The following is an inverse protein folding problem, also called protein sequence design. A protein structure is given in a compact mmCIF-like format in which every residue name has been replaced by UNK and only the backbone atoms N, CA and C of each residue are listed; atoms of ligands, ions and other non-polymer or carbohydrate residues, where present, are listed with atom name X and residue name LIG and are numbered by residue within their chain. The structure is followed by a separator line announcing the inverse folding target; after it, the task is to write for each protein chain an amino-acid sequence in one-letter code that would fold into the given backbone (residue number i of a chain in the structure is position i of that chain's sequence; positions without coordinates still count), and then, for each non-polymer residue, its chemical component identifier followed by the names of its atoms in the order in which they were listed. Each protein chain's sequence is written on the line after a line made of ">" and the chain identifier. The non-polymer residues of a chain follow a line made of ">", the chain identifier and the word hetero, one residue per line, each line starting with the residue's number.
data_IF_924273681986
#
_entry.id   IF_924273681986
#
_cell.length_a   1.000
_cell.length_b   1.000
_cell.length_c   1.000
_cell.angle_alpha   90.00
_cell.angle_beta   90.00
_cell.angle_gamma   90.00
#
_symmetry.space_group_name_H-M   'P 1'
#
loop_
_entity.id
_entity.type
_entity.pdbx_description
1 polymer ?
#
# COMPACT_ATOMS: atom_id res chain seq x y z
N UNK A 1 67.72 -1.86 -21.16
CA UNK A 1 67.89 -2.03 -22.12
C UNK A 1 66.51 -3.28 -22.41
N UNK A 2 65.09 -2.61 -23.10
CA UNK A 2 64.01 -3.04 -22.67
C UNK A 2 63.57 -3.87 -23.98
N UNK A 3 62.75 -4.67 -23.91
CA UNK A 3 62.07 -5.54 -24.95
C UNK A 3 60.37 -6.40 -24.02
N UNK A 4 59.88 -5.54 -24.40
CA UNK A 4 57.95 -5.76 -23.60
C UNK A 4 57.23 -5.89 -25.61
N UNK A 5 56.05 -6.96 -24.85
CA UNK A 5 55.01 -6.98 -25.55
C UNK A 5 54.70 -8.57 -24.50
N UNK A 6 53.09 -9.04 -24.65
CA UNK A 6 51.94 -8.11 -24.58
C UNK A 6 51.00 -9.08 -24.07
N UNK A 7 50.33 -8.56 -23.41
CA UNK A 7 48.45 -9.11 -23.12
C UNK A 7 48.20 -10.13 -22.29
N UNK A 8 48.40 -10.27 -20.94
CA UNK A 8 47.46 -11.06 -20.27
C UNK A 8 46.36 -10.70 -19.23
N UNK A 9 45.61 -9.31 -19.74
CA UNK A 9 44.59 -8.40 -19.12
C UNK A 9 43.37 -10.00 -19.32
N UNK A 10 43.24 -10.67 -18.11
CA UNK A 10 42.27 -11.43 -17.91
C UNK A 10 41.47 -12.45 -17.06
N UNK A 11 41.00 -12.02 -16.07
CA UNK A 11 40.22 -12.69 -14.90
C UNK A 11 39.59 -12.28 -14.02
N UNK A 12 37.79 -12.38 -13.67
CA UNK A 12 37.24 -12.60 -13.00
C UNK A 12 37.09 -11.41 -12.14
N UNK A 13 36.16 -10.38 -12.96
CA UNK A 13 35.22 -9.02 -11.78
C UNK A 13 33.67 -9.97 -11.75
N UNK A 14 33.63 -10.59 -10.61
CA UNK A 14 32.59 -11.02 -10.56
C UNK A 14 32.10 -11.10 -8.88
N UNK A 15 31.82 -9.43 -8.17
CA UNK A 15 30.30 -8.91 -8.36
C UNK A 15 29.63 -10.06 -7.41
N UNK A 16 29.53 -10.48 -5.94
CA UNK A 16 28.56 -11.24 -5.19
C UNK A 16 27.82 -10.18 -3.94
N UNK A 17 27.35 -9.59 -4.31
CA UNK A 17 27.00 -8.39 -3.47
C UNK A 17 25.64 -8.97 -3.46
N UNK A 18 25.34 -9.57 -2.44
CA UNK A 18 24.04 -10.63 -2.11
C UNK A 18 23.14 -9.44 -1.85
N UNK A 19 22.52 -9.06 -2.37
CA UNK A 19 21.47 -7.94 -2.05
C UNK A 19 20.05 -9.11 -1.80
N UNK A 20 19.88 -9.12 -0.56
CA UNK A 20 19.05 -9.78 -0.22
C UNK A 20 17.96 -8.74 -0.13
N UNK A 21 17.07 -9.48 -1.19
CA UNK A 21 16.00 -8.77 -1.83
C UNK A 21 14.77 -8.39 -0.33
N UNK A 22 14.61 -7.27 -0.22
CA UNK A 22 13.34 -6.52 1.13
C UNK A 22 12.57 -7.53 0.52
N UNK A 23 12.07 -8.33 1.08
CA UNK A 23 10.65 -9.09 0.76
C UNK A 23 9.86 -7.62 2.14
N UNK A 24 9.34 -6.66 0.85
CA UNK A 24 8.42 -5.37 1.58
C UNK A 24 7.02 -6.63 1.89
N UNK A 25 6.86 -6.72 3.30
CA UNK A 25 5.65 -7.18 3.94
C UNK A 25 4.38 -6.15 3.28
N UNK A 26 3.25 -6.67 3.19
CA UNK A 26 2.27 -5.40 2.47
C UNK A 26 1.43 -4.60 3.99
N UNK A 27 1.55 -3.25 3.60
CA UNK A 27 2.01 -2.10 4.67
C UNK A 27 0.89 -2.22 5.57
N UNK A 28 -0.39 -3.07 5.84
CA UNK A 28 -1.37 -2.95 6.62
C UNK A 28 -0.71 -4.04 7.48
N UNK A 29 -0.01 -5.39 7.11
CA UNK A 29 0.22 -6.00 8.43
C UNK A 29 0.48 -5.67 9.04
N UNK A 30 1.07 -4.21 9.41
CA UNK A 30 1.81 -3.82 10.90
C UNK A 30 1.38 -3.29 11.49
N UNK A 31 -0.36 -3.26 10.46
CA UNK A 31 -0.99 -2.41 11.37
C UNK A 31 -2.33 -2.68 12.55
N UNK A 32 -1.93 -3.93 11.79
CA UNK A 32 -3.22 -5.11 12.88
C UNK A 32 -2.86 -5.57 14.54
N UNK A 33 -1.26 -5.19 14.32
CA UNK A 33 -0.60 -5.27 15.84
C UNK A 33 -0.77 -4.36 17.22
N UNK A 34 -1.14 -3.30 17.19
CA UNK A 34 -2.07 -2.45 17.77
C UNK A 34 -2.98 -3.34 18.78
N UNK A 35 -2.92 -3.41 20.03
CA UNK A 35 -4.21 -4.01 20.73
C UNK A 35 -4.86 -2.63 21.26
N UNK A 36 -6.28 -3.31 20.46
CA UNK A 36 -6.98 -2.11 20.67
C UNK A 36 -8.02 -2.44 19.71
N UNK A 37 -9.55 -2.28 19.92
CA UNK A 37 -10.20 -2.36 18.61
C UNK A 37 -10.06 -0.80 18.20
N UNK A 38 -8.88 -0.84 17.31
CA UNK A 38 -8.57 0.29 16.23
C UNK A 38 -9.62 0.50 14.92
N UNK A 39 -9.80 1.90 14.99
CA UNK A 39 -10.90 2.25 13.93
C UNK A 39 -10.06 1.47 12.83
N UNK A 40 -10.40 0.71 11.63
CA UNK A 40 -9.64 0.09 10.65
C UNK A 40 -9.59 1.22 9.03
N UNK A 41 -10.57 2.39 9.05
CA UNK A 41 -10.68 3.22 8.33
C UNK A 41 -9.33 4.03 8.44
N UNK A 42 -8.71 4.86 9.92
CA UNK A 42 -7.83 5.24 10.46
C UNK A 42 -6.54 4.37 10.46
N UNK A 43 -6.59 2.99 10.82
CA UNK A 43 -5.61 2.16 10.67
C UNK A 43 -5.34 2.01 8.92
N UNK A 44 -6.22 1.71 8.12
CA UNK A 44 -5.82 1.93 6.44
C UNK A 44 -4.91 3.29 6.48
N UNK A 45 -5.21 4.11 6.79
CA UNK A 45 -4.91 5.59 6.09
C UNK A 45 -3.52 5.31 6.35
N UNK A 46 -3.26 5.49 8.07
CA UNK A 46 -1.74 5.37 8.65
C UNK A 46 -0.80 4.55 7.94
N UNK A 47 -1.54 3.11 8.01
CA UNK A 47 -0.77 2.08 7.29
C UNK A 47 -0.20 1.77 5.93
N UNK A 48 -0.62 2.58 5.35
CA UNK A 48 -0.14 3.63 3.87
C UNK A 48 0.76 3.98 3.90
N UNK A 49 1.34 4.77 5.46
CA UNK A 49 1.65 6.00 5.84
C UNK A 49 1.78 7.55 5.48
N UNK A 50 0.12 7.91 5.72
CA UNK A 50 -0.41 8.47 5.11
C UNK A 50 -0.79 9.43 7.00
N UNK A 51 -1.25 10.57 6.29
CA UNK A 51 -1.18 11.77 7.70
C UNK A 51 -3.05 11.15 8.01
N UNK A 52 -2.99 11.42 9.38
CA UNK A 52 -4.74 10.83 9.68
C UNK A 52 -5.30 12.21 10.98
N UNK A 53 -5.83 13.08 10.69
CA UNK A 53 -6.38 13.81 11.16
C UNK A 53 -8.11 13.62 11.53
N UNK A 54 -8.47 13.93 13.11
CA UNK A 54 -9.88 14.13 13.30
C UNK A 54 -9.91 15.65 13.37
N UNK A 55 -10.86 16.26 12.82
CA UNK A 55 -11.51 17.30 12.08
C UNK A 55 -12.69 17.12 13.18
N UNK A 56 -13.23 18.67 13.61
CA UNK A 56 -14.78 19.39 13.68
C UNK A 56 -15.26 19.56 13.38
N UNK A 57 -16.61 19.03 13.13
CA UNK A 57 -17.61 19.35 12.16
C UNK A 57 -19.02 20.23 12.85
N UNK A 58 -19.73 20.88 12.07
CA UNK A 58 -21.02 20.97 12.93
C UNK A 58 -21.97 19.94 13.51
N UNK A 59 -21.41 18.55 12.61
CA UNK A 59 -22.04 17.14 13.28
C UNK A 59 -21.50 16.25 14.50
N UNK A 60 -20.02 16.83 14.86
CA UNK A 60 -19.19 16.24 15.84
C UNK A 60 -17.83 16.38 15.09
N UNK A 61 -17.11 15.28 14.97
CA UNK A 61 -16.08 15.01 14.51
C UNK A 61 -15.78 13.88 13.67
N UNK A 62 -14.47 14.07 12.90
CA UNK A 62 -14.84 12.99 11.72
C UNK A 62 -13.12 12.59 11.91
N UNK A 63 -12.79 11.45 10.65
CA UNK A 63 -11.20 11.33 10.41
C UNK A 63 -11.15 11.56 9.21
N UNK A 64 -9.68 12.10 8.62
CA UNK A 64 -9.60 12.31 7.81
C UNK A 64 -8.29 12.28 7.34
N UNK A 65 -7.79 11.03 5.96
CA UNK A 65 -6.58 11.13 5.36
C UNK A 65 -6.09 12.05 4.48
N UNK A 66 -5.05 12.60 4.86
CA UNK A 66 -4.22 13.23 4.01
C UNK A 66 -3.26 12.58 2.94
N UNK A 67 -3.19 12.97 1.79
CA UNK A 67 -2.31 12.27 0.75
C UNK A 67 -1.26 13.31 1.06
N UNK A 68 0.16 12.52 0.08
CA UNK A 68 0.94 13.35 -0.53
C UNK A 68 0.95 14.58 -1.33
N UNK A 69 0.42 15.00 -2.03
CA UNK A 69 -0.38 15.15 -3.28
C UNK A 69 -1.37 16.59 -2.20
N UNK A 70 -1.31 16.86 -0.76
CA UNK A 70 -2.14 17.50 -0.15
C UNK A 70 -4.05 17.21 -0.03
N UNK A 71 -4.36 16.73 -1.52
CA UNK A 71 -5.61 15.99 -1.35
C UNK A 71 -6.10 15.70 0.14
N UNK A 72 -7.29 15.36 0.39
CA UNK A 72 -7.92 14.63 1.99
C UNK A 72 -9.07 13.90 1.23
N UNK A 73 -9.01 13.09 2.03
CA UNK A 73 -10.55 12.15 1.59
C UNK A 73 -10.97 11.86 2.72
N UNK A 74 -12.22 11.59 3.17
CA UNK A 74 -13.01 11.12 4.68
C UNK A 74 -12.51 9.77 4.98
N UNK A 75 -12.19 9.48 5.79
CA UNK A 75 -11.56 8.10 6.45
C UNK A 75 -12.16 6.71 5.79
N UNK A 76 -13.95 6.60 5.96
CA UNK A 76 -13.94 5.57 5.53
C UNK A 76 -14.53 5.86 4.21
N UNK A 77 -14.58 6.76 3.28
CA UNK A 77 -14.71 7.03 1.88
C UNK A 77 -13.32 6.31 1.43
N UNK A 78 -12.33 6.65 2.20
CA UNK A 78 -11.41 6.42 1.32
C UNK A 78 -11.16 4.68 1.73
N UNK A 79 -11.42 4.55 2.74
CA UNK A 79 -11.58 2.48 2.93
C UNK A 79 -12.34 2.19 2.47
N UNK A 80 -13.42 2.42 2.04
CA UNK A 80 -14.55 1.92 0.83
C UNK A 80 -13.96 2.19 -0.29
N UNK A 81 -12.78 2.96 -1.25
CA UNK A 81 -12.82 3.47 -2.14
C UNK A 81 -13.70 3.97 -2.94
N UNK A 82 -14.34 5.31 -2.48
CA UNK A 82 -15.37 5.74 -2.43
C UNK A 82 -14.85 7.85 -2.73
N UNK A 83 -13.22 7.64 -2.24
CA UNK A 83 -12.29 8.36 -3.06
C UNK A 83 -10.99 8.43 -2.58
N UNK A 84 -9.33 8.83 -2.88
CA UNK A 84 -8.54 8.84 -2.96
C UNK A 84 -8.03 7.25 -3.62
N UNK A 85 -8.56 7.03 -4.57
CA UNK A 85 -8.46 5.77 -5.58
C UNK A 85 -6.57 5.66 -5.83
N UNK A 86 -6.01 6.71 -6.51
CA UNK A 86 -5.06 6.72 -6.87
C UNK A 86 -4.18 6.56 -5.45
N UNK A 87 -4.41 6.55 -4.27
CA UNK A 87 -3.48 6.32 -2.79
C UNK A 87 -3.79 4.93 -2.61
N UNK A 88 -4.64 3.88 -2.76
CA UNK A 88 -5.19 2.88 -2.32
C UNK A 88 -4.10 2.30 -2.52
N UNK A 89 -3.85 1.09 -1.63
CA UNK A 89 -2.94 -0.06 -2.08
C UNK A 89 -2.85 -0.80 -3.34
N UNK A 90 -3.93 -1.19 -3.79
CA UNK A 90 -4.26 -1.20 -5.00
C UNK A 90 -3.78 -0.92 -6.60
N UNK A 91 -4.39 0.82 -6.01
CA UNK A 91 -3.74 1.11 -7.34
C UNK A 91 -2.01 1.65 -7.48
N UNK A 92 -1.92 1.75 -5.89
CA UNK A 92 0.01 1.86 -6.01
C UNK A 92 0.41 0.20 -6.12
N UNK A 93 -0.43 -0.54 -6.53
CA UNK A 93 0.34 -1.83 -6.95
C UNK A 93 -0.35 -2.17 -8.04
N UNK A 94 -0.37 -1.09 -9.04
CA UNK A 94 -1.23 -1.58 -10.23
C UNK A 94 -2.11 -2.17 -10.36
N UNK A 95 -3.37 -2.61 -9.30
CA UNK A 95 -4.45 -2.72 -9.97
C UNK A 95 -5.48 -1.28 -9.71
N UNK A 96 -6.78 -2.08 -10.02
CA UNK A 96 -8.14 -1.00 -9.64
C UNK A 96 -8.61 -0.89 -8.84
N UNK A 97 -9.36 -0.03 -8.09
CA UNK A 97 -10.11 -0.39 -7.66
C UNK A 97 -11.24 -0.04 -7.91
N UNK A 98 -12.65 -0.69 -7.19
CA UNK A 98 -14.32 -0.57 -7.50
C UNK A 98 -14.65 -0.83 -6.39
N UNK A 99 -15.78 -0.07 -5.90
CA UNK A 99 -16.73 0.16 -5.34
C UNK A 99 -17.83 -1.07 -5.46
N UNK A 100 -17.81 -2.09 -4.31
CA UNK A 100 -18.82 -2.98 -4.42
C UNK A 100 -19.66 -3.10 -3.23
N UNK A 101 -20.73 -3.27 -3.83
CA UNK A 101 -22.25 -3.28 -2.68
C UNK A 101 -21.96 -4.96 -2.19
N UNK A 102 -21.64 -5.41 -2.37
CA UNK A 102 -22.14 -6.58 -1.93
C UNK A 102 -21.00 -7.54 -0.93
N UNK A 103 -20.51 -6.55 0.06
CA UNK A 103 -19.75 -6.56 1.09
C UNK A 103 -20.16 -7.33 2.76
N UNK A 104 -20.00 -7.66 2.86
CA UNK A 104 -20.18 -9.40 4.26
C UNK A 104 -20.56 -8.54 5.24
N UNK A 105 -19.59 -7.35 5.51
CA UNK A 105 -19.85 -6.42 6.70
C UNK A 105 -20.25 -4.98 6.83
N UNK A 106 -20.57 -4.71 5.55
CA UNK A 106 -20.80 -3.30 5.31
C UNK A 106 -21.63 -3.03 4.12
N UNK A 107 -22.41 -1.49 4.27
CA UNK A 107 -23.35 -1.29 2.09
C UNK A 107 -22.70 -1.20 1.29
N UNK A 108 -21.04 -0.77 1.33
CA UNK A 108 -20.20 -1.03 0.37
C UNK A 108 -18.03 -1.39 0.92
N UNK A 109 -17.72 -1.77 0.09
CA UNK A 109 -16.38 -1.84 0.20
C UNK A 109 -15.36 -1.71 -1.24
N UNK A 110 -14.11 -1.49 -0.50
CA UNK A 110 -13.26 -1.07 -1.70
C UNK A 110 -12.94 -2.92 -2.54
N UNK A 111 -12.77 -3.13 -3.46
CA UNK A 111 -12.80 -4.13 -3.90
C UNK A 111 -11.75 -3.73 -5.08
N UNK A 112 -9.90 -4.86 -5.07
CA UNK A 112 -9.24 -4.72 -6.09
C UNK A 112 -9.59 -5.45 -7.42
N UNK A 113 -9.42 -5.00 -8.24
CA UNK A 113 -8.91 -5.86 -9.17
C UNK A 113 -7.36 -5.59 -10.09
N UNK A 114 -6.91 -6.87 -9.71
CA UNK A 114 -5.50 -7.01 -10.08
C UNK A 114 -5.53 -6.92 -11.53
N UNK A 115 -4.14 -6.71 -12.11
CA UNK A 115 -3.64 -6.76 -13.52
C UNK A 115 -4.18 -8.27 -14.09
N UNK A 116 -4.33 -9.11 -13.87
CA UNK A 116 -4.52 -10.30 -14.12
C UNK A 116 -6.21 -10.76 -14.22
N UNK A 117 -6.59 -9.73 -13.52
CA UNK A 117 -8.19 -9.52 -13.52
C UNK A 117 -9.01 -10.22 -11.79
N UNK A 118 -8.10 -10.50 -11.44
CA UNK A 118 -8.56 -11.33 -10.06
C UNK A 118 -9.47 -10.08 -9.30
N UNK A 119 -9.87 -10.42 -8.56
CA UNK A 119 -10.79 -9.57 -7.65
C UNK A 119 -10.55 -10.03 -6.20
N UNK A 120 -10.15 -8.84 -5.20
CA UNK A 120 -10.32 -9.45 -3.83
C UNK A 120 -10.04 -8.29 -2.96
N UNK A 121 -11.12 -8.42 -1.79
CA UNK A 121 -11.15 -7.56 -1.06
C UNK A 121 -10.20 -6.35 -0.25
N UNK A 122 -10.07 -5.34 -0.69
CA UNK A 122 -8.87 -4.23 -0.73
C UNK A 122 -7.85 -4.27 0.64
N UNK A 123 -9.03 -4.57 1.89
CA UNK A 123 -8.31 -4.79 2.84
C UNK A 123 -7.34 -5.82 3.30
N UNK A 124 -7.90 -6.91 2.88
CA UNK A 124 -7.27 -8.21 2.80
C UNK A 124 -6.29 -8.13 2.01
N UNK A 125 -6.29 -7.58 1.03
CA UNK A 125 -5.24 -7.44 -0.25
C UNK A 125 -3.99 -6.83 0.53
N UNK A 126 -4.28 -5.47 1.21
CA UNK A 126 -3.98 -4.42 2.39
C UNK A 126 -2.46 -5.08 3.21
N UNK A 127 -3.73 -6.26 3.67
CA UNK A 127 -3.33 -7.03 4.61
C UNK A 127 -2.11 -8.63 4.50
N UNK A 128 -2.04 -8.80 3.13
CA UNK A 128 -1.24 -9.85 2.47
C UNK A 128 -2.23 -11.08 3.15
N UNK A 129 -3.60 -11.14 3.18
CA UNK A 129 -4.18 -12.25 3.07
C UNK A 129 -4.68 -12.45 1.98
N UNK A 130 -3.99 -11.99 0.75
CA UNK A 130 -4.33 -12.52 -0.65
C UNK A 130 -3.18 -11.87 -1.64
N UNK A 131 -3.01 -13.37 -2.41
CA UNK A 131 -1.66 -13.33 -3.26
C UNK A 131 -2.27 -12.61 -4.55
#
# INVERSE_FOLDING_TARGET
>A
MMKGKKYVLFSIFVLAILMSGCQETPPCKKASEQMGIANPAAVYCKALGYDYEIIKTEKGEKGVCKFPDGSKCDEWDFFNGVCGQKWSYCEKTGGKVVVDKNCSISQTCAVCILPNGKRCPEWDYCNGRYP
#
